data_IF_790800634844
#
_entry.id   IF_790800634844
#
_cell.length_a   1.000
_cell.length_b   1.000
_cell.length_c   1.000
_cell.angle_alpha   90.00
_cell.angle_beta   90.00
_cell.angle_gamma   90.00
#
_symmetry.space_group_name_H-M   'P 1'
#
loop_
_entity.id
_entity.type
_entity.pdbx_description
1 polymer ?
#
# COMPACT_ATOMS: atom_id res chain seq x y z
N UNK A 1 14.23 2.83 18.34
CA UNK A 1 12.81 3.10 17.94
C UNK A 1 12.80 2.88 16.29
N UNK A 2 11.81 2.14 16.16
CA UNK A 2 11.98 1.92 14.62
C UNK A 2 11.40 2.73 13.65
N UNK A 3 12.23 4.27 13.57
CA UNK A 3 11.54 5.36 12.75
C UNK A 3 11.39 4.89 11.26
N UNK A 4 9.85 4.46 11.31
CA UNK A 4 9.55 4.29 10.09
C UNK A 4 9.69 5.40 9.14
N UNK A 5 9.94 5.76 7.93
CA UNK A 5 9.96 6.42 6.96
C UNK A 5 8.50 7.17 6.67
N UNK A 6 8.57 8.27 7.58
CA UNK A 6 7.30 8.99 7.19
C UNK A 6 6.22 8.71 5.82
N UNK A 7 6.65 9.01 4.77
CA UNK A 7 6.38 8.83 3.57
C UNK A 7 5.86 7.35 3.17
N UNK A 8 6.70 6.13 3.85
CA UNK A 8 6.71 4.62 3.88
C UNK A 8 5.09 4.44 4.68
N UNK A 9 5.31 5.20 5.30
CA UNK A 9 4.01 5.28 6.37
C UNK A 9 2.55 5.54 5.98
N UNK A 10 2.97 7.08 5.23
CA UNK A 10 2.11 7.39 4.37
C UNK A 10 1.33 6.54 3.23
N UNK A 11 2.02 6.34 2.87
CA UNK A 11 1.79 5.57 1.44
C UNK A 11 0.64 4.03 2.30
N UNK A 12 1.51 3.41 3.00
CA UNK A 12 0.78 2.01 3.78
C UNK A 12 -0.60 2.60 4.18
N UNK A 13 -0.81 3.78 5.05
CA UNK A 13 -1.74 4.67 5.36
C UNK A 13 -2.82 4.86 4.37
N UNK A 14 -2.72 5.65 3.45
CA UNK A 14 -2.96 5.91 2.20
C UNK A 14 -3.74 4.79 1.61
N UNK A 15 -3.38 3.90 1.34
CA UNK A 15 -3.26 2.00 0.57
C UNK A 15 -4.69 1.32 1.94
N UNK A 16 -4.48 1.54 2.51
CA UNK A 16 -5.20 1.13 3.88
C UNK A 16 -6.54 1.63 3.79
N UNK A 17 -6.67 3.31 3.92
CA UNK A 17 -7.90 3.35 3.95
C UNK A 17 -8.13 3.54 2.31
N UNK A 18 -7.97 3.33 1.61
CA UNK A 18 -8.64 3.10 0.24
C UNK A 18 -9.08 1.74 0.09
N UNK A 19 -8.45 0.79 -0.04
CA UNK A 19 -9.07 -0.73 0.58
C UNK A 19 -10.33 -0.61 1.45
N UNK A 20 -10.40 0.34 2.46
CA UNK A 20 -11.68 0.06 3.29
C UNK A 20 -12.80 0.62 3.08
N UNK A 21 -12.23 1.86 2.08
CA UNK A 21 -13.36 2.74 1.60
C UNK A 21 -14.12 2.65 0.40
N UNK A 22 -13.48 2.16 -0.75
CA UNK A 22 -13.45 2.29 -1.93
C UNK A 22 -14.10 0.78 -2.70
N UNK A 23 -15.13 0.31 -2.26
CA UNK A 23 -15.18 -1.41 -2.40
C UNK A 23 -15.62 -1.09 -4.23
N UNK A 24 -15.64 -0.69 -5.01
CA UNK A 24 -16.81 -0.68 -6.57
C UNK A 24 -15.19 -0.42 -7.30
N UNK A 25 -13.98 -0.19 -6.94
CA UNK A 25 -12.56 -0.91 -7.14
C UNK A 25 -12.10 -1.60 -7.05
N UNK A 26 -11.29 -2.33 -7.49
CA UNK A 26 -10.73 -3.42 -7.58
C UNK A 26 -9.36 -3.18 -7.15
N UNK A 27 -9.08 -4.54 -5.50
CA UNK A 27 -7.99 -4.18 -5.10
C UNK A 27 -6.62 -4.31 -5.45
N UNK A 28 -6.54 -5.22 -6.62
CA UNK A 28 -5.14 -4.63 -7.34
C UNK A 28 -4.89 -3.56 -8.18
N UNK A 29 -5.60 -2.80 -8.56
CA UNK A 29 -5.47 -1.35 -9.13
C UNK A 29 -5.25 -0.63 -8.10
N UNK A 30 -6.20 -0.59 -6.96
CA UNK A 30 -5.32 0.31 -5.48
C UNK A 30 -3.96 0.02 -5.40
N UNK A 31 -3.87 -1.67 -4.84
CA UNK A 31 -2.45 -1.57 -4.68
C UNK A 31 -1.20 -1.15 -5.60
N UNK A 32 -1.62 -1.78 -7.61
CA UNK A 32 -0.89 -0.73 -8.33
C UNK A 32 -0.47 0.75 -8.52
N UNK A 33 -1.56 1.59 -7.44
CA UNK A 33 -1.04 3.04 -7.65
C UNK A 33 -0.54 3.45 -6.13
N UNK A 34 -0.58 2.33 -5.09
CA UNK A 34 0.42 2.73 -4.36
C UNK A 34 2.04 2.18 -4.47
N UNK A 35 1.93 1.45 -5.20
CA UNK A 35 2.87 1.00 -5.66
C UNK A 35 4.32 2.02 -7.01
N UNK A 36 3.16 2.80 -7.75
CA UNK A 36 3.78 3.64 -8.84
C UNK A 36 4.63 4.43 -7.71
N UNK A 37 3.12 5.29 -7.08
CA UNK A 37 4.19 6.10 -5.79
C UNK A 37 5.74 5.61 -4.98
N UNK A 38 5.69 4.38 -4.90
CA UNK A 38 6.49 3.62 -4.24
C UNK A 38 7.76 3.47 -4.83
N UNK A 39 7.66 3.14 -6.47
CA UNK A 39 8.55 3.51 -7.53
C UNK A 39 9.36 4.77 -7.33
N UNK A 40 8.74 6.25 -6.90
CA UNK A 40 8.44 7.20 -7.73
C UNK A 40 9.79 7.45 -6.35
N UNK A 41 9.75 6.68 -5.19
CA UNK A 41 10.64 8.02 -3.93
C UNK A 41 11.56 6.73 -3.34
N UNK A 42 11.53 5.36 -3.99
CA UNK A 42 12.65 4.53 -3.37
C UNK A 42 13.02 3.87 -4.66
N UNK A 43 13.78 2.86 -4.42
CA UNK A 43 15.12 2.51 -4.90
C UNK A 43 14.90 1.36 -4.54
N UNK A 44 14.84 1.13 -3.37
CA UNK A 44 15.19 -0.90 -2.55
C UNK A 44 14.11 -1.22 -1.99
N UNK A 45 14.06 -2.43 -1.17
CA UNK A 45 12.86 -3.14 -0.84
C UNK A 45 11.54 -2.94 -0.87
N UNK A 46 11.19 -1.65 -0.72
CA UNK A 46 10.30 -0.67 0.09
C UNK A 46 8.98 -1.01 -0.93
N UNK A 47 8.91 -1.07 -2.45
CA UNK A 47 8.21 -1.50 -3.35
C UNK A 47 7.34 -3.37 -2.72
N UNK A 48 8.39 -3.83 -2.57
CA UNK A 48 7.91 -5.28 -2.15
C UNK A 48 7.39 -5.29 -1.05
N UNK A 49 7.57 -4.51 -0.15
CA UNK A 49 7.36 -4.52 1.20
C UNK A 49 5.48 -3.78 1.11
N UNK A 50 5.27 -2.77 0.56
CA UNK A 50 4.25 -2.58 0.15
C UNK A 50 3.31 -3.02 -0.46
N UNK A 51 3.48 -3.65 -1.55
CA UNK A 51 3.14 -4.99 -2.27
C UNK A 51 2.37 -5.98 -0.72
N UNK A 52 3.29 -6.84 -0.61
CA UNK A 52 2.77 -7.44 0.01
C UNK A 52 2.16 -7.44 1.61
N UNK A 53 2.11 -6.42 2.27
CA UNK A 53 1.12 -5.64 3.39
C UNK A 53 -0.31 -4.86 2.53
N UNK A 54 -0.29 -4.63 1.68
CA UNK A 54 -1.41 -3.90 0.68
C UNK A 54 -1.98 -5.65 0.84
N UNK A 55 -1.61 -6.35 0.34
CA UNK A 55 -2.16 -7.28 -0.32
C UNK A 55 -2.53 -8.49 0.90
N UNK A 56 -2.02 -8.37 1.77
CA UNK A 56 -2.55 -9.20 2.96
C UNK A 56 -3.37 -8.27 3.31
N UNK A 57 -3.66 -7.26 3.39
CA UNK A 57 -4.44 -6.42 4.29
C UNK A 57 -6.10 -6.36 2.90
N UNK A 58 -5.83 -6.52 1.83
CA UNK A 58 -6.93 -6.50 0.99
C UNK A 58 -7.39 -7.96 0.97
N UNK A 59 -6.68 -8.79 1.35
CA UNK A 59 -7.15 -10.43 1.44
C UNK A 59 -8.17 -10.41 2.69
N UNK A 60 -7.51 -9.90 3.68
CA UNK A 60 -8.40 -9.39 5.39
C UNK A 60 -9.62 -8.80 5.38
N UNK A 61 -9.89 -7.80 4.23
CA UNK A 61 -11.09 -6.46 4.73
C UNK A 61 -12.05 -7.25 3.15
N UNK A 62 -11.37 -7.34 2.20
CA UNK A 62 -12.34 -7.22 1.08
C UNK A 62 -12.70 -9.17 0.46
N UNK A 63 -11.98 -10.45 1.12
CA UNK A 63 -12.37 -11.64 0.58
C UNK A 63 -13.95 -12.06 0.79
#
# INVERSE_FOLDING_TARGET
GLDVEPLLTSILACGTYELLAHHETDAPIIISDYLHITHGFFAGPESKMVNGVLDAIAKEIRS
#
